data_IF_740484617543
#
_entry.id   IF_740484617543
#
_cell.length_a   1.000
_cell.length_b   1.000
_cell.length_c   1.000
_cell.angle_alpha   90.00
_cell.angle_beta   90.00
_cell.angle_gamma   90.00
#
_symmetry.space_group_name_H-M   'P 1'
#
loop_
_entity.id
_entity.type
_entity.pdbx_description
1 polymer ?
#
# COMPACT_ATOMS: atom_id res chain seq x y z
N UNK A 1 9.02 -19.61 20.83
CA UNK A 1 9.33 -19.33 19.27
C UNK A 1 9.49 -18.13 18.53
N UNK A 2 9.81 -18.24 18.10
CA UNK A 2 10.83 -16.97 16.88
C UNK A 2 9.55 -16.09 16.70
N UNK A 3 9.49 -14.96 17.03
CA UNK A 3 8.77 -13.71 16.67
C UNK A 3 9.52 -12.87 15.83
N UNK A 4 9.57 -12.93 14.53
CA UNK A 4 10.26 -11.99 14.08
C UNK A 4 9.23 -10.53 13.41
N UNK A 5 9.79 -9.25 13.25
CA UNK A 5 9.60 -8.48 12.59
C UNK A 5 9.55 -8.25 11.54
N UNK A 6 7.78 -8.79 11.44
CA UNK A 6 8.06 -8.45 9.84
C UNK A 6 8.12 -7.30 8.86
N UNK A 7 7.40 -6.41 9.74
CA UNK A 7 7.86 -4.77 8.85
C UNK A 7 7.94 -3.68 10.11
N UNK A 8 8.44 -2.66 9.81
CA UNK A 8 8.44 -1.66 10.66
C UNK A 8 8.02 -0.15 9.92
N UNK A 9 8.47 0.75 10.49
CA UNK A 9 7.51 2.33 10.24
C UNK A 9 8.33 2.72 9.17
N UNK A 10 7.83 2.96 7.53
CA UNK A 10 8.99 3.51 6.48
C UNK A 10 8.86 2.16 5.43
N UNK A 11 8.40 0.41 5.93
CA UNK A 11 8.50 0.07 5.07
C UNK A 11 7.41 -0.20 3.83
N UNK A 12 7.44 -0.69 2.73
CA UNK A 12 6.17 -0.60 1.92
C UNK A 12 5.37 -2.26 2.58
N UNK A 13 3.88 -2.18 2.47
CA UNK A 13 3.40 -3.12 3.32
C UNK A 13 1.90 -3.40 2.38
N UNK A 14 2.23 -4.62 2.65
CA UNK A 14 0.70 -5.28 1.77
C UNK A 14 0.46 -5.60 3.22
N UNK A 15 -1.21 -5.21 2.76
CA UNK A 15 -2.22 -5.26 3.75
C UNK A 15 -3.32 -6.34 3.53
N UNK A 16 -4.03 -7.42 3.88
CA UNK A 16 -5.75 -7.49 3.51
C UNK A 16 -6.41 -7.09 4.69
N UNK A 17 -7.65 -6.30 4.09
CA UNK A 17 -8.49 -5.88 4.47
C UNK A 17 -9.68 -6.76 5.01
N UNK A 18 -10.54 -6.77 5.93
CA UNK A 18 -11.57 -7.57 6.25
C UNK A 18 -12.70 -7.21 5.15
N UNK A 19 -12.79 -6.94 4.58
CA UNK A 19 -13.67 -6.54 3.38
C UNK A 19 -13.23 -7.37 1.75
N UNK A 20 -12.01 -7.59 1.89
CA UNK A 20 -11.36 -8.67 1.25
C UNK A 20 -10.32 -7.87 0.25
N UNK A 21 -10.34 -6.43 -0.06
CA UNK A 21 -8.93 -5.44 -1.28
C UNK A 21 -7.89 -6.16 -0.33
N UNK A 22 -7.06 -6.17 -1.11
CA UNK A 22 -5.70 -6.53 -1.16
C UNK A 22 -5.45 -5.14 -1.47
N UNK A 23 -4.05 -4.42 -0.17
CA UNK A 23 -3.97 -2.87 -0.27
C UNK A 23 -1.91 -3.25 0.19
N UNK A 24 -1.48 -2.24 -0.92
CA UNK A 24 -0.14 -1.80 -0.55
C UNK A 24 0.06 -0.15 -0.44
N UNK A 25 0.87 -0.36 0.42
CA UNK A 25 1.05 1.64 1.22
C UNK A 25 2.61 1.31 1.85
N UNK A 26 2.75 2.97 2.09
CA UNK A 26 4.17 2.77 2.83
C UNK A 26 3.70 2.75 3.98
N UNK A 27 4.14 2.40 5.11
CA UNK A 27 3.90 2.29 6.29
C UNK A 27 4.43 3.68 7.42
N UNK A 28 3.45 4.53 7.90
CA UNK A 28 3.73 5.83 8.44
C UNK A 28 3.64 5.52 10.04
N UNK A 29 2.85 4.94 10.66
CA UNK A 29 2.60 4.83 12.03
C UNK A 29 1.59 3.48 12.45
N UNK A 30 1.60 3.11 13.41
CA UNK A 30 0.88 1.88 14.31
C UNK A 30 0.65 2.50 15.19
N UNK A 31 -0.37 1.98 15.94
CA UNK A 31 -0.93 1.87 17.52
C UNK A 31 -1.63 0.81 17.64
N UNK A 32 -1.89 0.14 18.46
CA UNK A 32 -3.35 -0.47 18.78
C UNK A 32 -4.39 -0.31 18.34
N UNK A 33 -4.05 0.84 18.34
CA UNK A 33 -6.13 0.93 17.54
C UNK A 33 -5.96 1.20 15.94
N UNK A 34 -5.28 1.81 15.40
CA UNK A 34 -5.09 2.36 14.15
C UNK A 34 -3.96 1.91 13.29
N UNK A 35 -3.91 1.87 11.94
CA UNK A 35 -2.55 1.98 11.38
C UNK A 35 -2.98 3.80 10.22
N UNK A 36 -1.64 3.91 10.15
CA UNK A 36 -1.43 4.72 9.25
C UNK A 36 -0.58 4.81 8.00
N UNK A 37 -1.34 5.05 6.96
CA UNK A 37 -0.80 4.73 5.66
C UNK A 37 -0.66 5.80 4.60
N UNK A 38 0.73 5.79 4.07
CA UNK A 38 0.72 7.19 3.11
C UNK A 38 0.89 6.66 1.72
N UNK A 39 -0.07 6.62 0.57
CA UNK A 39 0.14 6.56 -0.24
C UNK A 39 -0.98 5.00 -0.91
N UNK A 40 -1.97 4.57 0.24
CA UNK A 40 -2.31 3.67 -0.08
C UNK A 40 -2.92 3.24 -1.74
N UNK A 41 -2.35 1.98 -1.98
CA UNK A 41 -3.35 1.25 -3.09
C UNK A 41 -3.56 0.34 -3.29
N UNK A 42 -4.83 -0.63 -4.03
CA UNK A 42 -5.39 -1.12 -3.49
C UNK A 42 -5.19 -2.18 -5.39
N UNK A 43 -4.97 -3.49 -5.09
CA UNK A 43 -5.32 -4.21 -6.03
C UNK A 43 -6.19 -4.37 -6.52
N UNK A 44 -6.67 -4.70 -7.95
CA UNK A 44 -7.95 -4.29 -8.80
C UNK A 44 -7.07 -5.52 -10.04
N UNK A 45 -8.19 -6.24 -10.69
CA UNK A 45 -8.01 -6.93 -11.91
C UNK A 45 -8.51 -5.92 -12.94
N UNK A 46 -6.98 -6.40 -13.97
CA UNK A 46 -7.03 -5.70 -15.22
C UNK A 46 -6.82 -6.88 -15.99
N UNK A 47 -6.76 -6.58 -17.72
CA UNK A 47 -6.63 -7.68 -18.41
C UNK A 47 -5.72 -8.43 -18.70
N UNK A 48 -4.74 -7.67 -18.22
CA UNK A 48 -3.13 -8.42 -18.14
C UNK A 48 -2.79 -8.79 -16.94
N UNK A 49 -3.96 -9.13 -15.88
CA UNK A 49 -3.71 -9.32 -14.39
C UNK A 49 -3.73 -8.27 -13.89
N UNK A 50 -2.64 -8.46 -12.99
CA UNK A 50 -3.28 -7.64 -11.74
C UNK A 50 -2.83 -5.80 -11.68
N UNK A 51 -3.50 -4.91 -11.66
CA UNK A 51 -3.21 -3.12 -11.27
C UNK A 51 -3.18 -2.33 -10.27
N UNK A 52 -2.47 -1.78 -9.77
CA UNK A 52 -2.85 -1.07 -9.01
C UNK A 52 -3.60 0.58 -9.37
N UNK A 53 -4.72 0.47 -7.86
CA UNK A 53 -5.64 1.73 -7.94
C UNK A 53 -5.47 2.70 -6.74
N UNK A 54 -5.42 3.71 -6.88
CA UNK A 54 -5.34 4.63 -5.12
C UNK A 54 -6.62 4.33 -4.75
N UNK A 55 -6.60 3.67 -3.26
CA UNK A 55 -7.12 3.41 -2.59
C UNK A 55 -8.51 4.29 -2.06
N UNK A 56 -8.47 5.71 -2.10
CA UNK A 56 -8.96 6.83 -2.54
C UNK A 56 -9.14 7.84 -3.39
N UNK A 57 -9.85 8.62 -4.38
CA UNK A 57 -9.70 9.27 -5.14
C UNK A 57 -9.93 10.68 -4.95
N UNK A 58 -10.94 11.19 -3.95
CA UNK A 58 -11.27 12.44 -3.70
C UNK A 58 -10.05 12.84 -2.44
N UNK A 59 -9.30 12.15 -2.30
CA UNK A 59 -8.18 13.66 -1.47
C UNK A 59 -6.83 13.78 -2.17
N UNK A 60 -5.65 14.63 -2.01
CA UNK A 60 -4.95 14.89 -2.22
C UNK A 60 -3.85 13.54 -1.88
N UNK A 61 -3.04 12.89 -2.91
CA UNK A 61 -2.24 12.50 -3.16
C UNK A 61 -1.37 11.66 -2.08
N UNK A 62 -1.20 13.28 -1.11
CA UNK A 62 -0.55 13.41 -0.24
C UNK A 62 -0.85 13.21 1.22
N UNK A 63 -2.15 12.50 1.05
CA UNK A 63 -2.78 12.91 2.31
C UNK A 63 -2.71 11.30 3.10
N UNK A 64 -2.42 11.18 4.13
CA UNK A 64 -2.34 10.29 4.87
C UNK A 64 -3.46 9.78 5.27
N UNK A 65 -3.67 8.19 5.37
CA UNK A 65 -4.85 7.48 5.60
C UNK A 65 -4.82 6.78 6.70
N UNK A 66 -5.37 6.79 7.38
CA UNK A 66 -5.55 5.98 9.09
C UNK A 66 -7.33 5.31 9.18
N UNK A 67 -6.43 3.75 9.16
CA UNK A 67 -7.48 2.69 9.08
C UNK A 67 -7.53 1.94 10.42
N UNK A 68 -8.80 1.90 11.40
CA UNK A 68 -8.61 1.26 12.34
C UNK A 68 -8.39 -0.30 11.95
N UNK A 69 -7.81 -0.70 13.11
CA UNK A 69 -6.78 -2.46 13.52
C UNK A 69 -7.85 -3.05 13.04
N UNK A 70 -8.91 -3.05 13.61
CA UNK A 70 -9.78 -3.69 13.30
C UNK A 70 -10.71 -3.87 11.83
N UNK A 71 -10.42 -3.47 10.67
CA UNK A 71 -10.38 -3.37 9.31
C UNK A 71 -9.26 -4.13 8.98
N UNK A 72 -8.49 -4.52 9.59
CA UNK A 72 -7.30 -5.26 8.42
C UNK A 72 -7.08 -6.95 9.58
N UNK A 73 -6.90 -7.58 8.36
CA UNK A 73 -6.95 -9.22 8.48
C UNK A 73 -5.52 -9.21 8.93
N UNK A 74 -4.80 -8.97 7.66
CA UNK A 74 -3.01 -8.65 8.32
C UNK A 74 -2.32 -8.17 7.64
N UNK A 75 -1.22 -7.49 8.24
CA UNK A 75 -0.10 -6.98 8.03
C UNK A 75 1.38 -7.93 7.09
N UNK A 76 1.63 -7.32 6.38
CA UNK A 76 3.24 -8.15 5.53
C UNK A 76 3.82 -7.27 5.21
N UNK A 77 5.35 -7.46 5.60
CA UNK A 77 6.41 -6.61 4.24
C UNK A 77 5.72 -7.21 2.77
N UNK A 78 5.61 -6.15 2.12
CA UNK A 78 5.65 -6.61 0.76
C UNK A 78 6.98 -6.79 -0.05
N UNK A 79 6.68 -7.97 -1.20
CA UNK A 79 7.75 -9.11 -1.46
C UNK A 79 8.58 -7.13 -2.43
N UNK A 80 9.63 -7.88 -2.64
CA UNK A 80 10.37 -7.02 -3.29
C UNK A 80 9.98 -6.30 -4.60
N UNK A 81 9.28 -7.30 -5.89
CA UNK A 81 8.74 -6.89 -6.70
C UNK A 81 7.36 -6.40 -6.81
N UNK A 82 6.69 -6.30 -5.98
CA UNK A 82 5.31 -5.70 -5.60
C UNK A 82 5.77 -4.37 -5.13
N UNK A 83 6.54 -4.37 -4.39
CA UNK A 83 7.23 -3.10 -3.34
C UNK A 83 8.12 -2.01 -4.54
N UNK A 84 8.66 -2.93 -5.76
CA UNK A 84 9.50 -1.70 -7.13
C UNK A 84 7.97 -0.95 -7.37
N UNK A 85 7.11 -1.90 -7.97
CA UNK A 85 6.38 -1.78 -8.27
C UNK A 85 5.23 -0.28 -7.84
N UNK A 86 5.22 -0.80 -6.44
CA UNK A 86 4.17 0.20 -5.94
C UNK A 86 5.19 1.89 -5.71
N UNK A 87 6.11 1.75 -5.86
CA UNK A 87 7.22 2.60 -5.86
C UNK A 87 7.42 3.69 -6.97
N UNK A 88 7.54 2.64 -7.89
CA UNK A 88 7.24 3.43 -9.22
C UNK A 88 5.99 4.10 -9.86
N UNK A 89 4.95 3.73 -9.25
CA UNK A 89 3.69 4.01 -9.46
C UNK A 89 3.08 5.11 -8.63
N UNK A 90 3.39 5.18 -7.05
CA UNK A 90 3.34 6.42 -6.47
C UNK A 90 4.16 7.47 -6.48
N UNK A 91 5.19 7.28 -6.77
CA UNK A 91 6.14 8.59 -6.77
C UNK A 91 5.98 8.95 -8.22
N UNK A 92 5.52 8.74 -9.33
CA UNK A 92 5.10 9.37 -10.43
C UNK A 92 6.14 8.75 -11.73
N UNK A 93 7.04 8.43 -11.35
CA UNK A 93 8.33 8.45 -11.75
C UNK A 93 7.87 7.83 -13.39
N UNK A 94 7.31 6.38 -13.36
CA UNK A 94 6.55 6.15 -14.44
C UNK A 94 5.89 6.73 -14.96
N UNK A 95 5.22 7.53 -14.83
CA UNK A 95 4.41 8.33 -15.37
C UNK A 95 5.30 9.64 -16.19
N UNK A 96 6.29 10.34 -15.83
CA UNK A 96 7.11 11.24 -16.16
C UNK A 96 7.77 10.38 -17.47
N UNK A 97 8.19 9.18 -17.22
CA UNK A 97 8.54 8.83 -18.21
C UNK A 97 7.92 8.18 -19.63
N UNK A 98 6.24 8.14 -19.16
CA UNK A 98 5.55 7.40 -20.17
C UNK A 98 5.09 8.88 -20.88
N UNK A 99 4.98 10.26 -20.11
CA UNK A 99 4.64 11.44 -20.93
C UNK A 99 5.30 11.67 -21.69
N UNK A 100 7.11 11.52 -21.46
CA UNK A 100 7.84 11.90 -22.10
C UNK A 100 8.08 11.51 -23.69
N UNK A 101 7.21 10.33 -23.52
CA UNK A 101 7.29 9.74 -24.71
C UNK A 101 6.49 10.47 -26.08
#
# INVERSE_FOLDING_TARGET
MLIETQYQVGDVVSIKLSSGEEMIARLDSETDENVTLAKPYILVAAQNGMALAPYMFTVSPDTKIKLKINSIICIVKSAKDASDMYIKQSTGLTVANATSS
#
